data_IF_880645003777
#
_entry.id   IF_880645003777
#
_cell.length_a   1.000
_cell.length_b   1.000
_cell.length_c   1.000
_cell.angle_alpha   90.00
_cell.angle_beta   90.00
_cell.angle_gamma   90.00
#
_symmetry.space_group_name_H-M   'P 1'
#
loop_
_entity.id
_entity.type
_entity.pdbx_description
1 polymer ?
#
# COMPACT_ATOMS: atom_id res chain seq x y z
N UNK A 1 10.84 14.84 7.97
CA UNK A 1 10.21 14.99 6.40
C UNK A 1 8.48 14.77 6.42
N UNK A 2 7.48 16.04 6.44
CA UNK A 2 6.07 15.54 6.17
C UNK A 2 6.02 15.00 4.25
N UNK A 3 4.88 14.52 4.99
CA UNK A 3 3.97 14.02 3.27
C UNK A 3 3.13 15.36 2.97
N UNK A 4 3.70 15.82 2.01
CA UNK A 4 3.48 16.74 0.57
C UNK A 4 2.43 16.57 -0.51
N UNK A 5 1.75 17.70 -0.97
CA UNK A 5 1.28 17.40 -2.13
C UNK A 5 2.09 17.28 -3.73
N UNK A 6 3.26 17.65 -3.35
CA UNK A 6 4.24 17.26 -4.62
C UNK A 6 4.92 15.98 -4.20
N UNK A 7 4.96 15.78 -3.06
CA UNK A 7 5.74 13.59 -2.67
C UNK A 7 4.41 13.21 -3.38
N UNK A 8 3.41 13.26 -2.97
CA UNK A 8 2.07 11.99 -3.53
C UNK A 8 2.00 12.52 -5.30
N UNK A 9 2.22 13.98 -5.75
CA UNK A 9 2.09 13.71 -6.82
C UNK A 9 2.63 13.01 -7.63
N UNK A 10 4.34 12.83 -7.37
CA UNK A 10 5.60 11.99 -7.55
C UNK A 10 5.49 10.39 -7.42
N UNK A 11 4.70 10.20 -6.16
CA UNK A 11 4.33 8.58 -6.16
C UNK A 11 3.40 8.53 -7.21
N UNK A 12 2.13 9.20 -7.26
CA UNK A 12 0.94 8.41 -8.46
C UNK A 12 2.02 8.96 -9.93
N UNK A 13 3.07 9.79 -9.90
CA UNK A 13 3.25 9.21 -11.47
C UNK A 13 4.23 8.39 -11.52
N UNK A 14 5.68 8.09 -10.73
CA UNK A 14 6.43 6.69 -10.84
C UNK A 14 5.30 5.48 -10.73
N UNK A 15 4.33 5.39 -10.21
CA UNK A 15 3.78 3.98 -10.27
C UNK A 15 2.83 3.94 -11.44
N UNK A 16 2.30 4.94 -11.99
CA UNK A 16 1.92 4.93 -13.37
C UNK A 16 3.21 4.54 -14.66
N UNK A 17 4.17 4.83 -14.25
CA UNK A 17 4.90 4.72 -15.25
C UNK A 17 5.83 3.08 -15.30
N UNK A 18 5.40 2.77 -13.69
CA UNK A 18 5.59 1.13 -13.66
C UNK A 18 4.67 0.12 -13.78
N UNK A 19 3.80 0.69 -13.86
CA UNK A 19 2.18 -0.05 -13.94
C UNK A 19 1.30 0.95 -14.79
N UNK A 20 1.26 0.82 -16.03
CA UNK A 20 0.40 1.52 -16.94
C UNK A 20 -0.56 1.23 -17.27
N UNK A 21 -1.23 -0.47 -16.37
CA UNK A 21 -2.66 -0.75 -16.60
C UNK A 21 -3.10 -0.64 -15.86
N UNK A 22 -2.09 -0.60 -14.47
CA UNK A 22 -2.99 -0.64 -12.71
C UNK A 22 -3.58 1.09 -12.73
N UNK A 23 -4.92 1.49 -12.59
CA UNK A 23 -5.10 2.70 -11.72
C UNK A 23 -4.95 2.88 -10.19
N UNK A 24 -4.23 4.08 -10.15
CA UNK A 24 -3.87 4.26 -8.80
C UNK A 24 -4.46 5.56 -8.21
N UNK A 25 -5.17 5.37 -6.71
CA UNK A 25 -5.39 6.91 -6.23
C UNK A 25 -4.37 6.81 -5.52
N UNK A 26 -3.91 7.90 -5.19
CA UNK A 26 -2.69 8.35 -4.51
C UNK A 26 -3.10 9.79 -3.99
N UNK A 27 -3.08 9.98 -2.22
CA UNK A 27 -3.69 11.19 -1.68
C UNK A 27 -3.15 11.28 -0.37
N UNK A 28 -3.00 12.29 0.27
CA UNK A 28 -2.38 12.69 1.30
C UNK A 28 -3.79 12.36 2.54
N UNK A 29 -3.37 11.88 3.34
CA UNK A 29 -5.07 11.81 4.64
C UNK A 29 -4.44 12.32 5.98
N UNK A 30 -5.18 13.63 6.59
CA UNK A 30 -4.70 14.09 7.52
C UNK A 30 -3.27 14.36 7.54
N UNK A 31 -2.70 14.79 6.99
CA UNK A 31 -0.91 15.46 6.77
C UNK A 31 -0.53 14.42 7.29
N UNK A 32 -0.85 12.95 7.79
CA UNK A 32 -0.04 11.88 8.36
C UNK A 32 0.06 10.71 8.07
N UNK A 33 -0.98 10.51 6.72
CA UNK A 33 -1.11 9.19 6.13
C UNK A 33 -0.80 9.38 4.52
N UNK A 34 0.45 8.60 4.28
CA UNK A 34 0.29 8.38 2.74
C UNK A 34 -0.89 7.26 2.34
N UNK A 35 -1.69 7.48 1.08
CA UNK A 35 -2.94 6.81 1.37
C UNK A 35 -3.28 6.14 -0.37
N UNK A 36 -2.40 5.25 -0.77
CA UNK A 36 -2.66 4.56 -2.43
C UNK A 36 -3.79 3.43 -2.43
N UNK A 37 -4.38 3.51 -3.27
CA UNK A 37 -5.85 2.88 -3.49
C UNK A 37 -5.76 2.16 -4.72
N UNK A 38 -5.74 1.09 -5.02
CA UNK A 38 -5.65 0.34 -6.61
C UNK A 38 -6.64 0.24 -7.08
N UNK A 39 -7.49 0.92 -7.81
CA UNK A 39 -9.11 0.82 -8.44
C UNK A 39 -8.86 0.14 -9.63
N UNK A 40 -8.00 -0.19 -10.20
CA UNK A 40 -8.47 -1.24 -11.68
C UNK A 40 -7.49 -1.44 -12.73
N UNK A 41 -7.51 -2.73 -12.89
CA UNK A 41 -6.12 -2.90 -13.64
C UNK A 41 -6.81 -5.01 -14.02
N UNK A 42 -5.59 -5.41 -14.53
CA UNK A 42 -5.82 -6.84 -15.38
C UNK A 42 -5.59 -8.45 -14.38
N UNK A 43 -4.58 -7.50 -12.94
CA UNK A 43 -4.33 -8.10 -11.93
C UNK A 43 -5.18 -8.92 -11.13
N UNK A 44 -5.92 -10.16 -11.12
CA UNK A 44 -6.09 -10.85 -9.39
C UNK A 44 -5.47 -10.83 -8.43
N UNK A 45 -5.67 -10.01 -7.56
CA UNK A 45 -4.89 -10.00 -6.17
C UNK A 45 -5.07 -11.23 -5.13
N UNK A 46 -6.12 -12.14 -5.60
CA UNK A 46 -6.95 -12.79 -4.11
C UNK A 46 -6.22 -14.24 -4.59
N UNK A 47 -5.65 -14.66 -5.80
CA UNK A 47 -5.00 -15.57 -6.45
C UNK A 47 -3.34 -15.38 -5.25
N UNK A 48 -2.88 -14.05 -5.29
CA UNK A 48 -1.46 -14.15 -4.77
C UNK A 48 -1.45 -14.78 -3.48
N UNK A 49 -2.71 -14.76 -2.46
CA UNK A 49 -2.30 -14.56 -1.18
C UNK A 49 -1.77 -16.05 -1.09
N UNK A 50 -1.11 -15.96 0.28
CA UNK A 50 -0.26 -17.20 0.92
C UNK A 50 -1.07 -17.86 2.01
N UNK A 51 -0.78 -18.84 3.04
CA UNK A 51 -1.98 -19.74 3.58
C UNK A 51 -2.01 -18.66 4.84
N UNK A 52 -1.00 -17.87 4.95
CA UNK A 52 -1.03 -16.72 6.24
C UNK A 52 -1.93 -15.87 5.88
N UNK A 53 -1.50 -15.20 4.54
CA UNK A 53 -2.68 -14.12 3.63
C UNK A 53 -4.09 -14.86 3.82
N UNK A 54 -3.87 -15.83 3.00
CA UNK A 54 -5.58 -16.41 3.19
C UNK A 54 -6.28 -16.31 4.80
N UNK A 55 -5.72 -16.80 5.79
CA UNK A 55 -6.21 -16.82 7.47
C UNK A 55 -6.70 -15.44 7.19
N UNK A 56 -6.22 -14.46 7.20
CA UNK A 56 -6.22 -12.97 7.60
C UNK A 56 -6.96 -11.91 6.86
N UNK A 57 -7.63 -12.69 5.57
CA UNK A 57 -8.17 -12.00 4.45
C UNK A 57 -9.68 -13.14 3.93
N UNK A 58 -9.62 -13.84 4.67
CA UNK A 58 -10.43 -15.82 4.88
C UNK A 58 -11.64 -15.08 4.39
N UNK A 59 -12.48 -13.74 4.55
CA UNK A 59 -13.96 -14.09 4.23
C UNK A 59 -14.70 -13.40 3.64
N UNK A 60 -13.69 -12.31 2.50
CA UNK A 60 -13.90 -11.20 1.51
C UNK A 60 -14.79 -11.48 0.43
N UNK A 61 -15.78 -11.90 1.11
CA UNK A 61 -16.62 -11.58 0.00
C UNK A 61 -17.19 -10.08 -0.43
N UNK A 62 -16.32 -9.22 0.33
CA UNK A 62 -15.77 -8.06 -0.32
C UNK A 62 -14.60 -7.54 -1.37
N UNK A 63 -14.75 -6.94 -2.12
CA UNK A 63 -13.87 -6.43 -3.87
C UNK A 63 -12.84 -5.94 -2.61
N UNK A 64 -12.48 -5.43 -1.52
CA UNK A 64 -11.69 -4.45 -1.14
C UNK A 64 -10.68 -5.15 -0.26
N UNK A 65 -9.49 -4.74 -0.03
CA UNK A 65 -8.74 -4.90 1.17
C UNK A 65 -7.72 -4.00 1.74
N UNK A 66 -7.24 -3.87 2.76
CA UNK A 66 -5.72 -3.16 2.88
C UNK A 66 -4.78 -4.05 3.62
N UNK A 67 -3.79 -3.66 2.37
CA UNK A 67 -2.38 -4.36 2.48
C UNK A 67 -1.62 -3.77 3.92
N UNK A 68 -1.54 -4.72 4.71
CA UNK A 68 -0.31 -4.49 6.20
C UNK A 68 1.05 -4.83 5.65
N UNK A 69 2.02 -2.73 5.36
CA UNK A 69 3.13 -3.06 5.00
C UNK A 69 4.31 -4.13 5.37
N UNK A 70 3.72 -4.15 7.18
CA UNK A 70 5.07 -5.17 7.27
C UNK A 70 5.03 -6.91 7.21
N UNK A 71 3.69 -7.27 6.83
CA UNK A 71 3.64 -8.35 6.28
C UNK A 71 3.08 -8.31 5.09
N UNK A 72 3.71 -8.08 4.27
CA UNK A 72 4.53 -7.96 2.67
C UNK A 72 4.48 -9.40 2.48
N UNK A 73 5.71 -10.05 2.78
CA UNK A 73 6.45 -11.00 2.75
C UNK A 73 5.54 -12.13 3.02
N UNK A 74 5.13 -11.98 3.91
CA UNK A 74 4.06 -13.43 4.45
C UNK A 74 2.95 -13.39 4.22
N UNK A 75 2.34 -12.46 3.22
CA UNK A 75 0.47 -12.48 2.95
C UNK A 75 0.41 -12.66 1.64
N UNK A 76 1.40 -12.03 0.99
CA UNK A 76 1.58 -12.17 -0.41
C UNK A 76 2.57 -12.82 -1.59
N UNK A 77 2.83 -13.48 -2.11
CA UNK A 77 3.41 -14.20 -3.51
C UNK A 77 3.26 -13.40 -4.89
N UNK A 78 4.09 -14.22 -5.44
CA UNK A 78 4.55 -13.61 -6.86
C UNK A 78 4.35 -11.69 -7.34
N UNK A 79 3.41 -11.67 -8.41
CA UNK A 79 3.15 -10.65 -8.25
C UNK A 79 2.49 -9.13 -7.77
N UNK A 80 1.70 -9.83 -7.18
CA UNK A 80 1.32 -8.83 -5.96
C UNK A 80 2.12 -8.48 -5.03
N UNK A 81 2.86 -9.18 -4.80
CA UNK A 81 4.12 -8.72 -3.62
C UNK A 81 5.40 -8.22 -4.09
N UNK A 82 5.47 -8.44 -5.40
CA UNK A 82 5.93 -7.32 -5.99
C UNK A 82 5.94 -6.10 -5.96
N UNK A 83 4.35 -5.96 -6.32
CA UNK A 83 3.32 -4.63 -6.43
C UNK A 83 3.76 -4.08 -4.93
N UNK A 84 3.05 -4.55 -4.07
CA UNK A 84 2.83 -3.94 -2.97
C UNK A 84 4.38 -3.51 -2.62
N UNK A 85 5.47 -4.12 -2.40
CA UNK A 85 6.92 -3.92 -2.38
C UNK A 85 7.15 -2.38 -3.21
N UNK A 86 6.89 -2.63 -4.47
CA UNK A 86 7.66 -1.76 -5.15
C UNK A 86 6.88 -0.31 -4.80
N UNK A 87 5.14 -0.17 -4.06
CA UNK A 87 4.75 1.06 -4.13
C UNK A 87 5.31 1.33 -2.60
N UNK A 88 5.75 0.15 -1.42
CA UNK A 88 6.33 0.71 -0.22
C UNK A 88 7.70 1.67 -0.55
N UNK A 89 8.38 1.20 -1.98
CA UNK A 89 9.83 1.57 -1.96
C UNK A 89 9.75 2.87 -2.49
N UNK A 90 8.82 3.08 -3.62
CA UNK A 90 8.39 4.44 -4.30
C UNK A 90 7.97 5.48 -3.45
N UNK A 91 6.96 5.14 -1.98
CA UNK A 91 6.78 6.17 -1.22
C UNK A 91 7.96 6.62 -0.62
N UNK A 92 8.82 5.37 0.38
CA UNK A 92 9.67 5.54 0.99
C UNK A 92 10.88 6.59 0.57
N UNK A 93 11.42 6.53 -1.03
CA UNK A 93 12.03 7.26 -1.94
C UNK A 93 11.61 8.42 -1.72
N UNK A 94 10.25 8.99 -1.93
CA UNK A 94 9.75 10.34 -1.57
C UNK A 94 8.96 10.95 -0.91
N UNK A 95 9.15 9.97 0.63
CA UNK A 95 8.54 10.61 1.69
C UNK A 95 9.60 10.09 2.97
N UNK A 96 10.77 9.47 2.36
CA UNK A 96 11.70 9.10 3.44
C UNK A 96 10.82 7.57 4.49
N UNK A 97 11.75 7.10 5.30
CA UNK A 97 11.08 5.88 5.80
C UNK A 97 9.90 6.45 7.21
N UNK A 98 8.94 5.99 7.12
CA UNK A 98 7.53 5.86 8.01
C UNK A 98 8.04 5.64 9.50
N UNK A 99 8.72 5.12 9.49
CA UNK A 99 9.14 4.61 11.02
C UNK A 99 10.86 4.37 10.65
N UNK A 100 11.48 4.95 12.18
CA UNK A 100 12.59 4.86 12.42
C UNK A 100 12.84 3.45 13.04
N UNK A 101 13.62 2.25 12.47
CA UNK A 101 14.18 0.93 13.14
C UNK A 101 15.14 0.92 13.94
N UNK A 102 16.10 2.38 14.45
CA UNK A 102 16.65 2.55 15.39
C UNK A 102 16.40 3.23 16.50
N UNK A 103 14.98 3.83 16.44
CA UNK A 103 14.50 4.31 17.53
C UNK A 103 14.56 3.20 18.68
N UNK A 104 15.17 2.88 19.77
CA UNK A 104 15.28 1.48 20.26
C UNK A 104 14.28 1.42 21.56
N UNK A 105 12.97 1.73 21.05
CA UNK A 105 12.34 1.61 21.89
C UNK A 105 10.37 1.25 21.00
N UNK A 106 10.08 0.12 20.75
CA UNK A 106 8.62 -0.13 20.08
C UNK A 106 8.01 0.27 21.28
N UNK A 107 7.88 0.82 22.31
CA UNK A 107 6.83 0.59 23.21
C UNK A 107 6.64 1.99 23.67
N UNK A 108 7.83 3.05 23.58
CA UNK A 108 7.59 4.15 23.85
C UNK A 108 6.67 4.94 23.05
N UNK A 109 5.43 5.14 23.16
CA UNK A 109 4.22 5.93 22.41
C UNK A 109 4.28 6.93 22.09
N UNK A 110 4.34 6.49 20.32
CA UNK A 110 4.42 7.71 19.17
C UNK A 110 5.75 7.90 18.53
N UNK A 111 7.01 7.30 19.46
CA UNK A 111 8.38 8.47 19.36
C UNK A 111 9.03 8.50 17.86
N UNK A 112 8.22 7.70 17.07
CA UNK A 112 9.32 6.71 15.97
C UNK A 112 8.31 6.72 14.78
N UNK A 113 7.20 7.19 14.40
CA UNK A 113 6.56 7.37 13.21
C UNK A 113 6.41 8.53 12.52
N UNK A 114 6.89 8.96 11.30
CA UNK A 114 7.17 10.24 10.69
C UNK A 114 5.72 9.83 9.65
N UNK A 115 5.00 9.36 9.31
CA UNK A 115 3.66 9.13 8.78
C UNK A 115 3.25 7.50 8.91
N UNK A 116 2.20 7.75 8.23
CA UNK A 116 1.56 6.22 7.99
C UNK A 116 1.38 6.05 6.60
N UNK A 117 1.25 4.55 6.76
CA UNK A 117 0.89 4.13 4.96
C UNK A 117 -0.26 3.16 5.25
N UNK A 118 -1.12 3.75 4.33
CA UNK A 118 -2.59 2.99 3.60
C UNK A 118 -2.23 2.49 2.52
N UNK A 119 -2.32 1.14 1.98
CA UNK A 119 -2.35 0.60 0.90
C UNK A 119 -3.82 -0.02 0.90
N UNK A 120 -4.44 -0.04 -0.14
CA UNK A 120 -5.99 -0.78 0.00
C UNK A 120 -5.41 -1.44 -1.71
N UNK A 121 -6.43 -2.39 -1.92
CA UNK A 121 -7.08 -2.84 -3.50
C UNK A 121 -8.80 -2.50 -3.28
N UNK A 122 -9.15 -1.87 -4.24
CA UNK A 122 -10.37 -1.53 -3.65
C UNK A 122 -10.07 -0.65 -2.67
N UNK A 123 -11.81 0.36 -2.50
CA UNK A 123 -12.68 0.87 -1.69
C UNK A 123 -13.59 0.52 -1.00
N UNK A 124 -14.30 0.69 0.42
CA UNK A 124 -15.43 0.37 1.06
C UNK A 124 -16.25 0.49 -0.01
N UNK A 125 -16.46 1.47 -0.78
CA UNK A 125 -17.87 2.07 -1.29
C UNK A 125 -17.57 2.07 -3.14
N UNK A 126 -15.55 1.36 -3.52
CA UNK A 126 -15.64 1.58 -4.57
C UNK A 126 -14.70 0.20 -4.40
N UNK A 127 -15.15 -1.05 -4.97
CA UNK A 127 -14.11 -1.93 -5.11
C UNK A 127 -13.48 -2.66 -6.24
N UNK A 128 -12.28 -2.67 -6.35
CA UNK A 128 -11.38 -3.33 -7.24
C UNK A 128 -11.28 -3.90 -8.67
N UNK A 129 -11.66 -3.00 -10.23
CA UNK A 129 -12.53 -3.50 -10.94
C UNK A 129 -11.09 -4.15 -11.52
N UNK A 130 -11.37 -5.54 -11.71
CA UNK A 130 -10.90 -6.67 -13.17
C UNK A 130 -11.07 -6.06 -13.76
N UNK A 131 -10.21 -5.80 -14.69
CA UNK A 131 -10.58 -5.48 -16.74
C UNK A 131 -9.78 -6.61 -16.94
N UNK A 132 -10.51 -7.53 -18.19
CA UNK A 132 -10.04 -8.77 -19.22
C UNK A 132 -9.38 -8.28 -19.94
#
# INVERSE_FOLDING_TARGET
>A
MSVTAEATRAIKKELKVLYPELKFSVSMRDYSVVNVILKEGDIDFKQYKTKEGEIYYTDDKRDYFNVNDCHIDSHWKGLARKIFKDILQIIYKHCGRHYDRNAGDMGADYAGWNYFIRVSVGSWCEPYVKKG
#
